data_IF_709751289774
#
_entry.id   IF_709751289774
#
_cell.length_a   1.000
_cell.length_b   1.000
_cell.length_c   1.000
_cell.angle_alpha   90.00
_cell.angle_beta   90.00
_cell.angle_gamma   90.00
#
_symmetry.space_group_name_H-M   'P 1'
#
loop_
_entity.id
_entity.type
_entity.pdbx_description
1 polymer ?
#
# COMPACT_ATOMS: atom_id res chain seq x y z
N UNK A 1 -2.42 22.24 -12.93
CA UNK A 1 -3.07 21.77 -11.45
C UNK A 1 -4.16 21.24 -12.05
N UNK A 2 -4.18 19.89 -12.45
CA UNK A 2 -6.14 19.17 -12.82
C UNK A 2 -6.08 18.35 -11.34
N UNK A 3 -7.29 19.07 -10.57
CA UNK A 3 -7.20 18.02 -10.17
C UNK A 3 -7.80 16.86 -10.54
N UNK A 4 -7.98 15.90 -10.26
CA UNK A 4 -8.53 14.56 -10.88
C UNK A 4 -10.08 14.49 -9.49
N UNK A 5 -11.33 15.03 -9.98
CA UNK A 5 -12.34 14.68 -9.09
C UNK A 5 -12.49 12.93 -9.31
N UNK A 6 -12.25 12.08 -7.80
CA UNK A 6 -12.84 11.06 -7.92
C UNK A 6 -14.16 10.98 -7.98
N UNK A 7 -14.57 10.20 -9.61
CA UNK A 7 -15.68 10.10 -10.17
C UNK A 7 -16.15 9.02 -9.13
N UNK A 8 -17.00 9.47 -8.23
CA UNK A 8 -18.08 8.47 -7.22
C UNK A 8 -19.52 8.37 -8.13
N UNK A 9 -18.49 6.76 -8.86
CA UNK A 9 -19.46 5.83 -9.31
C UNK A 9 -20.69 5.62 -7.95
N UNK A 10 -21.73 5.96 -8.38
CA UNK A 10 -22.99 6.18 -8.30
C UNK A 10 -22.90 5.21 -6.38
N UNK A 11 -23.25 6.31 -5.69
CA UNK A 11 -23.92 5.78 -4.28
C UNK A 11 -23.76 4.44 -3.66
N UNK A 12 -22.96 4.15 -3.35
CA UNK A 12 -22.24 2.73 -2.06
C UNK A 12 -22.55 3.26 -1.09
N UNK A 13 -23.95 3.51 -0.09
CA UNK A 13 -23.89 3.60 1.15
C UNK A 13 -23.32 2.57 1.92
N UNK A 14 -21.77 2.16 1.50
CA UNK A 14 -20.97 1.64 2.37
C UNK A 14 -20.01 2.60 2.55
N UNK A 15 -19.30 2.09 4.52
CA UNK A 15 -18.50 3.45 4.91
C UNK A 15 -17.15 2.81 4.39
N UNK A 16 -17.49 1.43 3.56
CA UNK A 16 -15.26 1.67 3.47
C UNK A 16 -15.81 1.05 1.64
N UNK A 17 -14.81 1.44 0.87
CA UNK A 17 -14.56 1.49 -0.56
C UNK A 17 -13.13 1.03 -0.89
N UNK A 18 -13.36 -0.13 -1.51
CA UNK A 18 -12.07 -0.92 -1.69
C UNK A 18 -11.69 -0.45 -3.39
N UNK A 19 -10.89 -0.04 -3.96
CA UNK A 19 -10.46 -0.08 -5.76
C UNK A 19 -9.32 -0.83 -5.91
N UNK A 20 -9.27 -1.61 -6.54
CA UNK A 20 -7.98 -1.96 -7.16
C UNK A 20 -7.95 -1.95 -8.77
N UNK A 21 -6.78 -1.29 -8.33
CA UNK A 21 -6.30 -1.03 -10.27
C UNK A 21 -6.28 -2.23 -11.07
N UNK A 22 -7.31 -2.30 -12.03
CA UNK A 22 -7.78 -3.14 -13.13
C UNK A 22 -8.12 -4.12 -12.83
N UNK A 23 -8.86 -4.53 -11.61
CA UNK A 23 -9.87 -5.31 -11.38
C UNK A 23 -11.29 -4.36 -11.36
N UNK A 24 -12.38 -5.37 -12.53
CA UNK A 24 -13.58 -4.30 -12.40
C UNK A 24 -14.92 -5.51 -11.79
N UNK A 25 -14.42 -6.53 -11.61
CA UNK A 25 -15.44 -7.41 -10.14
C UNK A 25 -16.01 -5.94 -9.53
N UNK A 26 -17.39 -6.34 -8.83
CA UNK A 26 -17.73 -5.67 -7.47
C UNK A 26 -17.64 -6.03 -6.53
N UNK A 27 -16.28 -5.16 -5.78
CA UNK A 27 -15.51 -5.41 -4.54
C UNK A 27 -16.39 -4.93 -3.37
N UNK A 28 -17.06 -5.37 -1.90
CA UNK A 28 -17.66 -5.05 -1.20
C UNK A 28 -17.05 -5.21 -0.14
N UNK A 29 -16.34 -4.49 0.31
CA UNK A 29 -15.74 -4.67 1.90
C UNK A 29 -16.91 -4.84 3.47
N UNK A 30 -16.57 -5.96 3.61
CA UNK A 30 -17.73 -6.85 4.66
C UNK A 30 -16.61 -6.59 6.39
N UNK A 31 -15.51 -6.73 6.61
CA UNK A 31 -14.34 -5.95 7.37
C UNK A 31 -12.83 -5.81 7.48
N UNK A 32 -12.18 -5.14 7.99
CA UNK A 32 -11.02 -4.83 7.79
C UNK A 32 -9.90 -4.90 9.13
N UNK A 33 -8.84 -5.30 9.22
CA UNK A 33 -8.04 -4.92 10.56
C UNK A 33 -6.74 -4.33 9.67
N UNK A 34 -6.75 -2.82 10.06
CA UNK A 34 -5.41 -2.00 9.93
C UNK A 34 -4.54 -2.09 10.97
N UNK A 35 -3.37 -2.29 11.03
CA UNK A 35 -2.63 -2.07 12.03
C UNK A 35 -1.47 -0.51 11.12
N UNK A 36 -0.82 -0.16 12.22
CA UNK A 36 -0.06 1.18 11.67
C UNK A 36 0.80 1.71 12.88
N UNK A 37 1.72 2.29 12.46
CA UNK A 37 2.79 2.83 13.42
C UNK A 37 4.03 3.63 12.50
N UNK A 38 4.65 4.54 13.60
CA UNK A 38 5.86 5.15 13.46
C UNK A 38 7.20 4.31 12.85
N UNK A 39 7.55 4.65 12.21
CA UNK A 39 8.83 4.31 11.27
C UNK A 39 8.66 2.44 11.54
N UNK A 40 7.16 2.15 11.04
CA UNK A 40 6.82 1.17 10.51
C UNK A 40 6.10 0.86 9.56
N UNK A 41 6.11 -0.09 8.15
CA UNK A 41 5.07 -0.63 7.45
C UNK A 41 3.40 -0.70 8.13
N UNK A 42 2.62 0.32 7.42
CA UNK A 42 1.49 -0.35 8.11
C UNK A 42 0.73 -1.36 7.14
N UNK A 43 -0.04 -2.38 7.61
CA UNK A 43 -0.70 -3.58 7.20
C UNK A 43 -2.17 -3.42 7.44
N UNK A 44 -2.78 -4.01 6.11
CA UNK A 44 -4.13 -3.99 6.37
C UNK A 44 -4.97 -5.28 5.85
N UNK A 45 -5.78 -5.89 6.28
CA UNK A 45 -5.98 -7.67 5.86
C UNK A 45 -7.60 -7.16 5.73
N UNK A 46 -8.19 -7.23 4.89
CA UNK A 46 -9.47 -6.96 4.11
C UNK A 46 -9.88 -8.32 3.54
N UNK A 47 -11.12 -8.53 4.32
CA UNK A 47 -12.22 -9.85 4.22
C UNK A 47 -13.68 -8.82 3.27
N UNK A 48 -13.80 -9.14 2.43
CA UNK A 48 -14.78 -8.72 1.06
C UNK A 48 -15.53 -9.86 0.73
N UNK A 49 -16.69 -9.77 -0.09
CA UNK A 49 -17.53 -10.14 -0.86
C UNK A 49 -17.68 -9.76 -2.61
N UNK A 50 -17.83 -10.29 -3.25
CA UNK A 50 -17.94 -10.29 -4.48
C UNK A 50 -19.45 -11.09 -5.34
N UNK A 51 -19.90 -10.87 -5.91
CA UNK A 51 -20.74 -11.32 -7.10
C UNK A 51 -19.62 -12.54 -7.76
N UNK A 52 -18.34 -11.68 -8.55
CA UNK A 52 -17.57 -12.27 -9.26
C UNK A 52 -16.84 -13.78 -8.45
N UNK A 53 -17.17 -15.00 -8.30
CA UNK A 53 -16.89 -16.14 -7.84
C UNK A 53 -15.05 -16.77 -7.94
N UNK A 54 -14.49 -16.43 -8.97
CA UNK A 54 -13.44 -16.44 -9.25
C UNK A 54 -12.70 -15.64 -9.87
N UNK A 55 -12.60 -14.46 -9.11
CA UNK A 55 -11.33 -13.76 -9.19
C UNK A 55 -10.46 -13.88 -9.41
N UNK A 56 -9.63 -14.03 -10.77
CA UNK A 56 -8.31 -14.94 -10.84
C UNK A 56 -6.84 -13.74 -10.17
N UNK A 57 -6.50 -14.70 -8.98
CA UNK A 57 -5.01 -13.67 -8.17
C UNK A 57 -4.52 -12.76 -9.53
N UNK A 58 -4.17 -12.91 -10.50
CA UNK A 58 -2.96 -12.30 -11.33
C UNK A 58 -3.83 -10.54 -11.39
N UNK A 59 -5.37 -10.24 -11.30
CA UNK A 59 -5.44 -9.12 -11.74
C UNK A 59 -5.83 -8.44 -10.02
N UNK A 60 -5.25 -9.57 -9.16
CA UNK A 60 -5.74 -8.89 -7.89
C UNK A 60 -4.11 -8.35 -7.04
N UNK A 61 -2.77 -9.59 -7.23
CA UNK A 61 -1.72 -9.66 -6.47
C UNK A 61 -1.02 -8.39 -7.68
N UNK A 62 -0.28 -7.73 -6.33
CA UNK A 62 0.90 -6.65 -6.33
C UNK A 62 -0.06 -5.38 -7.73
N UNK A 63 -1.09 -5.40 -7.43
CA UNK A 63 -1.92 -4.53 -7.85
C UNK A 63 -1.62 -3.29 -7.22
N UNK A 64 -1.95 -2.02 -7.45
CA UNK A 64 -2.67 -0.81 -6.37
C UNK A 64 -3.71 -1.09 -5.85
N UNK A 65 -4.22 -0.46 -4.54
CA UNK A 65 -4.88 -0.49 -4.24
C UNK A 65 -5.17 1.09 -3.28
N UNK A 66 -6.64 1.18 -3.35
CA UNK A 66 -6.70 2.29 -2.35
C UNK A 66 -8.06 2.09 -1.88
N UNK A 67 -7.70 2.01 -0.77
CA UNK A 67 -9.50 1.70 0.42
C UNK A 67 -9.26 3.31 1.20
N UNK A 68 -10.93 3.30 1.06
CA UNK A 68 -11.63 4.71 1.45
C UNK A 68 -12.48 4.28 2.94
N UNK A 69 -11.96 5.08 3.98
CA UNK A 69 -12.90 4.95 4.96
C UNK A 69 -13.94 6.49 4.95
N UNK A 70 -14.94 5.99 4.87
CA UNK A 70 -16.57 7.49 4.57
C UNK A 70 -17.06 7.42 5.44
N UNK A 71 -17.65 8.73 6.24
CA UNK A 71 -19.05 8.96 6.93
C UNK A 71 -20.05 8.32 6.05
N UNK A 72 -21.59 8.13 6.58
CA UNK A 72 -22.30 8.54 6.06
C UNK A 72 -23.49 9.39 7.12
N UNK A 73 -23.42 10.59 6.45
CA UNK A 73 -24.14 11.45 7.48
C UNK A 73 -25.74 10.52 7.90
N UNK A 74 -26.32 10.80 8.76
CA UNK A 74 -27.66 11.32 9.20
C UNK A 74 -28.19 10.99 7.96
N UNK A 75 -28.60 12.67 7.46
CA UNK A 75 -29.18 13.13 6.36
C UNK A 75 -28.67 12.40 4.71
N UNK A 76 -27.93 11.25 4.40
CA UNK A 76 -27.99 10.85 3.26
C UNK A 76 -29.20 9.46 3.64
N UNK A 77 -30.02 9.48 3.71
CA UNK A 77 -31.11 8.31 4.33
C UNK A 77 -31.93 9.63 3.09
N UNK A 78 -32.17 10.81 3.01
CA UNK A 78 -32.92 11.88 2.87
C UNK A 78 -32.51 12.15 1.43
N UNK A 79 -31.53 11.67 0.79
CA UNK A 79 -31.01 11.92 -0.74
C UNK A 79 -30.09 13.40 -1.16
N UNK A 80 -29.61 14.06 -0.20
CA UNK A 80 -29.03 15.25 -0.53
C UNK A 80 -28.03 15.55 -0.03
N UNK A 81 -26.92 14.41 0.67
CA UNK A 81 -25.79 15.10 1.32
C UNK A 81 -24.57 13.74 0.69
N UNK A 82 -24.23 13.75 0.09
CA UNK A 82 -22.67 12.82 -0.19
C UNK A 82 -22.06 12.32 0.90
N UNK A 83 -21.57 10.90 0.46
CA UNK A 83 -20.45 10.64 1.70
C UNK A 83 -19.06 11.66 1.83
N UNK A 84 -18.82 11.63 3.32
CA UNK A 84 -17.45 12.55 3.55
C UNK A 84 -16.52 11.43 3.58
N UNK A 85 -15.69 11.65 2.91
CA UNK A 85 -14.31 10.70 3.18
C UNK A 85 -13.42 11.12 4.07
N UNK A 86 -13.09 10.25 5.11
CA UNK A 86 -12.39 10.66 6.52
C UNK A 86 -11.09 10.35 6.43
N UNK A 87 -11.02 9.23 5.65
CA UNK A 87 -9.46 8.25 5.33
C UNK A 87 -9.19 8.16 4.21
N UNK A 88 -8.41 8.00 3.33
CA UNK A 88 -7.76 7.00 2.55
C UNK A 88 -6.41 6.44 2.44
N UNK A 89 -6.39 5.04 2.14
CA UNK A 89 -5.12 4.23 2.40
C UNK A 89 -4.77 4.06 1.00
N UNK A 90 -3.75 4.05 0.66
CA UNK A 90 -3.29 3.47 -0.87
C UNK A 90 -1.70 2.33 -0.08
N UNK A 91 -1.97 1.44 -1.15
CA UNK A 91 -1.08 0.23 -1.06
C UNK A 91 -0.73 -0.36 -2.42
N UNK A 92 -0.19 -1.46 -2.05
CA UNK A 92 -0.18 -3.03 -3.22
C UNK A 92 -0.38 -4.05 -2.11
N UNK A 93 -1.28 -4.77 -3.09
CA UNK A 93 -1.70 -5.57 -2.80
C UNK A 93 -0.83 -6.95 -2.94
N UNK A 94 -0.28 -7.84 -1.25
CA UNK A 94 0.82 -8.75 -1.06
C UNK A 94 0.11 -9.94 -0.80
N UNK A 95 -1.27 -10.20 -0.73
CA UNK A 95 -1.78 -11.65 -0.49
C UNK A 95 -3.37 -11.17 -1.29
N UNK A 96 -3.59 -12.48 -1.25
CA UNK A 96 -4.98 -12.29 -1.92
C UNK A 96 -5.70 -14.47 -1.83
N UNK A 97 -6.59 -14.42 -1.10
CA UNK A 97 -7.26 -15.66 -1.22
C UNK A 97 -8.88 -15.47 -1.36
N UNK A 98 -9.40 -16.74 -1.38
CA UNK A 98 -10.79 -16.86 -1.66
C UNK A 98 -11.31 -17.84 -0.46
N UNK A 99 -12.20 -17.12 0.61
CA UNK A 99 -12.07 -18.22 1.50
C UNK A 99 -13.40 -19.22 1.69
N UNK A 100 -14.36 -18.57 0.82
CA UNK A 100 -15.84 -19.50 0.63
C UNK A 100 -16.20 -18.91 -0.80
N UNK A 101 -17.11 -19.78 -1.34
CA UNK A 101 -18.53 -19.39 -1.99
C UNK A 101 -19.37 -20.32 -1.42
N UNK A 102 -20.76 -19.25 -1.80
CA UNK A 102 -21.87 -19.61 -1.66
C UNK A 102 -22.60 -19.64 -3.07
N UNK A 103 -24.20 -19.81 -3.06
CA UNK A 103 -25.08 -19.56 -4.18
C UNK A 103 -24.72 -18.75 -5.25
N UNK A 104 -24.85 -16.95 -4.24
CA UNK A 104 -25.10 -16.17 -5.03
C UNK A 104 -23.59 -15.29 -4.74
N UNK A 105 -22.41 -15.29 -4.33
CA UNK A 105 -21.40 -14.63 -3.96
C UNK A 105 -20.29 -15.63 -3.31
N UNK A 106 -19.06 -14.85 -3.50
CA UNK A 106 -17.77 -15.33 -2.92
C UNK A 106 -17.10 -14.06 -1.96
N UNK A 107 -16.71 -15.27 -0.81
CA UNK A 107 -16.34 -14.26 0.24
C UNK A 107 -14.45 -14.39 -0.18
N UNK A 108 -13.60 -13.04 -0.34
CA UNK A 108 -12.41 -13.19 -0.37
C UNK A 108 -11.20 -12.45 1.08
N UNK A 109 -9.91 -12.76 0.95
CA UNK A 109 -9.22 -12.15 1.76
C UNK A 109 -8.01 -11.78 0.88
N UNK A 110 -7.79 -10.12 1.37
CA UNK A 110 -6.49 -9.86 1.01
C UNK A 110 -5.97 -8.80 1.97
N UNK A 111 -4.59 -8.74 1.81
CA UNK A 111 -3.64 -8.31 2.14
C UNK A 111 -2.89 -6.75 1.74
N UNK A 112 -3.08 -5.47 2.06
CA UNK A 112 -2.64 -4.89 1.63
C UNK A 112 -1.10 -3.86 2.04
N UNK A 113 -0.47 -3.18 2.11
CA UNK A 113 0.62 -3.12 2.35
C UNK A 113 1.54 -1.90 1.54
N UNK A 114 2.47 -0.76 2.29
CA UNK A 114 3.12 0.02 1.45
C UNK A 114 3.85 -0.40 0.22
N UNK A 115 4.44 -0.08 -0.92
CA UNK A 115 4.91 -0.55 -1.78
C UNK A 115 6.55 -1.00 -1.38
N UNK A 116 6.98 -0.50 -0.20
CA UNK A 116 7.81 -0.47 0.47
C UNK A 116 8.27 -2.06 0.63
N UNK A 117 6.98 -2.80 1.16
CA UNK A 117 7.19 -3.85 1.51
C UNK A 117 7.05 -5.20 0.48
N UNK A 118 7.32 -4.80 -0.83
CA UNK A 118 7.74 -5.55 -1.98
C UNK A 118 9.30 -6.13 -2.03
N UNK A 119 9.74 -5.15 -1.31
CA UNK A 119 11.42 -4.93 -1.55
C UNK A 119 11.82 -5.99 -0.58
N UNK A 120 10.63 -6.67 0.40
CA UNK A 120 11.20 -8.22 1.08
C UNK A 120 10.86 -9.59 0.33
N UNK A 121 10.72 -9.22 -0.99
CA UNK A 121 10.88 -10.39 -1.59
C UNK A 121 12.07 -11.02 -2.45
N UNK A 122 13.26 -10.50 -1.88
CA UNK A 122 14.57 -11.03 -2.42
C UNK A 122 15.72 -11.17 -1.28
N UNK A 123 16.86 -11.55 -0.59
CA UNK A 123 17.75 -11.32 0.20
C UNK A 123 18.54 -11.04 -0.82
N UNK A 124 20.07 -9.99 -0.15
CA UNK A 124 21.45 -9.59 -0.91
C UNK A 124 22.18 -9.41 0.05
N UNK A 125 23.40 -9.81 -1.01
CA UNK A 125 24.64 -9.08 -0.24
C UNK A 125 25.15 -7.77 -0.86
N UNK A 126 25.44 -7.06 -0.47
CA UNK A 126 26.28 -5.75 -1.24
C UNK A 126 27.40 -4.68 -0.76
N UNK A 127 28.04 -4.11 -1.43
CA UNK A 127 28.82 -3.08 -0.58
C UNK A 127 28.72 -1.60 -1.04
N UNK A 128 28.56 -0.90 -0.60
CA UNK A 128 28.19 0.54 -0.57
C UNK A 128 29.64 1.26 -0.43
N UNK A 129 30.44 2.44 -0.95
CA UNK A 129 31.51 2.98 -0.34
C UNK A 129 31.48 4.41 -0.49
N UNK A 130 32.01 5.27 -0.01
CA UNK A 130 31.69 6.39 0.27
C UNK A 130 30.23 7.26 -0.11
N UNK A 131 29.15 6.48 0.54
CA UNK A 131 28.08 7.21 0.32
C UNK A 131 27.47 7.37 1.76
N UNK A 132 26.42 8.62 1.85
CA UNK A 132 25.60 8.49 3.28
C UNK A 132 24.44 7.38 3.39
N UNK A 133 23.71 7.77 4.18
CA UNK A 133 22.80 6.45 4.24
C UNK A 133 21.53 7.05 3.28
N UNK A 134 20.99 8.51 3.41
CA UNK A 134 20.09 8.52 2.24
C UNK A 134 20.17 8.67 0.96
N UNK A 135 21.93 8.17 0.58
CA UNK A 135 22.28 8.23 -0.79
C UNK A 135 22.18 6.59 -1.13
N UNK A 136 22.81 5.71 -0.41
CA UNK A 136 22.48 4.67 -0.46
C UNK A 136 21.38 3.93 -0.95
N UNK A 137 19.78 4.31 0.81
CA UNK A 137 18.79 4.36 -0.10
C UNK A 137 18.13 4.46 -1.50
N UNK A 138 18.51 5.93 -1.57
CA UNK A 138 18.09 6.53 -3.29
C UNK A 138 18.29 5.30 -3.94
N UNK A 139 19.75 4.92 -3.83
CA UNK A 139 20.40 4.23 -4.76
C UNK A 139 20.12 3.06 -4.97
N UNK A 140 19.51 2.41 -3.86
CA UNK A 140 18.18 0.75 -3.60
C UNK A 140 17.31 0.96 -4.79
N UNK A 141 16.49 2.42 -4.36
CA UNK A 141 15.49 2.50 -4.84
C UNK A 141 15.28 2.79 -5.88
N UNK A 142 16.34 3.27 -6.98
CA UNK A 142 16.19 3.72 -7.90
C UNK A 142 17.21 2.65 -8.80
N UNK A 143 18.08 2.30 -8.40
CA UNK A 143 18.77 1.42 -9.34
C UNK A 143 18.09 -0.16 -9.07
N UNK A 144 18.29 -0.39 -8.26
CA UNK A 144 17.76 -1.84 -8.28
C UNK A 144 16.30 -2.28 -8.41
N UNK A 145 15.29 -1.34 -7.96
CA UNK A 145 13.87 -1.39 -7.98
C UNK A 145 13.21 -0.64 -9.43
N UNK A 146 14.28 0.79 -10.12
CA UNK A 146 13.76 1.34 -10.62
C UNK A 146 12.30 1.89 -10.58
N UNK A 147 12.36 2.43 -8.94
CA UNK A 147 11.51 3.40 -8.90
C UNK A 147 11.58 4.76 -9.44
N UNK A 148 10.41 5.39 -10.13
CA UNK A 148 10.50 6.88 -10.10
C UNK A 148 10.33 7.68 -9.15
N UNK A 149 11.30 9.03 -9.24
CA UNK A 149 11.30 10.48 -7.98
C UNK A 149 9.88 10.59 -7.74
N UNK A 150 8.70 10.23 -8.32
CA UNK A 150 7.16 10.37 -7.64
C UNK A 150 6.88 9.29 -7.03
N UNK A 151 7.41 8.00 -6.56
CA UNK A 151 7.22 7.43 -5.76
C UNK A 151 7.84 7.64 -4.02
N UNK A 152 8.90 8.43 -4.17
CA UNK A 152 9.18 8.58 -2.59
C UNK A 152 10.25 9.59 -2.71
N UNK A 153 10.15 10.96 -1.13
CA UNK A 153 10.97 11.53 -1.61
C UNK A 153 11.39 12.01 -0.15
N UNK A 154 13.21 12.47 -0.18
CA UNK A 154 13.51 12.41 1.21
C UNK A 154 13.19 14.38 1.40
N UNK A 155 12.48 14.48 2.74
CA UNK A 155 12.28 15.73 3.59
C UNK A 155 13.40 15.49 4.86
N UNK A 156 13.91 15.99 4.44
CA UNK A 156 15.11 15.57 5.60
C UNK A 156 15.57 17.44 5.63
N UNK A 157 16.20 17.69 7.12
CA UNK A 157 16.49 19.10 8.07
C UNK A 157 17.90 19.19 8.07
N UNK A 158 18.40 17.64 7.95
CA UNK A 158 19.89 17.80 8.29
C UNK A 158 20.41 17.18 7.44
N UNK A 159 21.96 16.69 6.96
CA UNK A 159 22.81 16.43 5.95
C UNK A 159 23.82 15.62 6.71
N UNK A 160 23.53 14.14 6.34
CA UNK A 160 24.45 12.92 6.41
C UNK A 160 25.78 12.40 5.86
N UNK A 161 26.81 12.73 7.35
CA UNK A 161 28.01 12.27 6.59
C UNK A 161 28.29 11.19 5.45
N UNK A 162 29.06 10.91 4.84
CA UNK A 162 29.76 9.43 3.68
C UNK A 162 30.05 8.80 4.96
N UNK A 163 29.98 7.37 4.53
CA UNK A 163 30.36 6.33 5.20
C UNK A 163 31.82 5.37 4.24
N UNK A 164 32.73 5.33 4.40
CA UNK A 164 34.10 4.95 3.81
C UNK A 164 33.43 3.08 3.13
N UNK A 165 32.34 2.76 4.84
CA UNK A 165 31.63 0.98 3.74
C UNK A 165 30.11 1.05 4.64
N UNK A 166 29.51 0.89 4.10
CA UNK A 166 28.14 0.15 4.64
C UNK A 166 27.75 -0.97 3.61
N UNK A 167 27.74 -2.04 4.63
CA UNK A 167 27.64 -3.42 3.64
C UNK A 167 26.08 -4.14 4.05
N UNK A 168 25.52 -4.60 3.05
CA UNK A 168 24.43 -5.20 3.49
C UNK A 168 24.75 -6.94 3.19
N UNK A 169 24.43 -7.54 4.10
CA UNK A 169 24.67 -9.11 4.42
C UNK A 169 23.52 -10.04 4.40
N UNK A 170 22.74 -10.50 3.83
CA UNK A 170 21.99 -11.25 3.66
C UNK A 170 20.58 -10.79 4.38
N UNK A 171 20.17 -9.37 3.56
CA UNK A 171 19.17 -8.76 4.09
C UNK A 171 18.39 -8.65 2.84
N UNK A 172 17.12 -8.42 2.81
CA UNK A 172 16.14 -7.84 2.17
C UNK A 172 16.65 -6.53 1.77
N UNK A 173 16.03 -5.72 0.99
CA UNK A 173 16.02 -4.52 0.65
C UNK A 173 15.22 -3.48 1.49
N UNK A 174 14.24 -4.19 2.22
CA UNK A 174 13.85 -3.18 2.86
C UNK A 174 13.91 -3.35 4.48
N UNK A 175 14.13 -4.32 5.04
CA UNK A 175 14.95 -4.75 6.31
C UNK A 175 16.61 -4.05 6.17
N UNK A 176 17.24 -3.89 4.95
CA UNK A 176 18.24 -3.09 4.85
C UNK A 176 17.90 -1.58 5.23
N UNK A 177 17.06 -0.92 4.77
CA UNK A 177 16.79 0.76 4.41
C UNK A 177 16.17 0.33 5.74
N UNK A 178 15.33 -0.16 6.28
CA UNK A 178 15.03 0.39 7.51
C UNK A 178 16.04 -0.10 8.93
N UNK A 179 16.75 -1.17 8.91
CA UNK A 179 18.04 -0.97 9.64
C UNK A 179 18.75 0.74 9.22
N UNK A 180 19.53 0.72 8.12
CA UNK A 180 20.13 2.41 7.75
C UNK A 180 19.32 3.60 8.37
N UNK A 181 18.11 3.95 8.03
CA UNK A 181 17.54 4.93 8.34
C UNK A 181 16.97 4.94 9.93
N UNK A 182 16.87 4.28 10.87
CA UNK A 182 16.75 3.83 12.18
C UNK A 182 18.58 4.08 12.84
N UNK A 183 19.52 4.00 12.07
CA UNK A 183 20.48 4.31 12.63
C UNK A 183 20.84 5.74 12.36
N UNK A 184 20.16 6.43 11.60
CA UNK A 184 20.46 7.55 11.53
C UNK A 184 19.88 8.57 12.25
N UNK A 185 18.72 8.15 12.57
CA UNK A 185 17.57 8.62 13.19
C UNK A 185 16.20 9.22 12.24
N UNK A 186 16.20 8.49 11.34
CA UNK A 186 15.10 8.62 9.99
C UNK A 186 14.29 7.65 9.96
#
# INVERSE_FOLDING_TARGET
MTTVSPVLDALTLNRYYLKVKGCTAPLDVESFQGREGLSTRYRYDVVLTSADKDIDPSVMLMKNVTFIMQTLPEAAFRRTIAPEVRRTVYGVITRFSRLSVSADEATYRLTFEPRLSLLDNSRRSAIYQNMSVPEVVEKILRKNHNWPGWLFEFRLSNTWPSREIITQFMLSDAEFIARLLSEVGI
#
